data_IF_558151187867
#
_entry.id   IF_558151187867
#
_cell.length_a   1.000
_cell.length_b   1.000
_cell.length_c   1.000
_cell.angle_alpha   90.00
_cell.angle_beta   90.00
_cell.angle_gamma   90.00
#
_symmetry.space_group_name_H-M   'P 1'
#
loop_
_entity.id
_entity.type
_entity.pdbx_description
1 polymer ?
#
# COMPACT_ATOMS: atom_id res chain seq x y z
N UNK A 1 -14.25 -16.13 -1.78
CA UNK A 1 -15.05 -14.98 -3.09
C UNK A 1 -15.35 -13.84 -2.63
N UNK A 2 -14.84 -12.71 -2.86
CA UNK A 2 -15.59 -11.32 -2.42
C UNK A 2 -16.77 -10.94 -3.73
N UNK A 3 -17.68 -9.57 -3.08
CA UNK A 3 -18.47 -9.47 -4.57
C UNK A 3 -18.40 -8.90 -5.16
N UNK A 4 -17.11 -8.59 -5.43
CA UNK A 4 -16.62 -7.51 -6.81
C UNK A 4 -16.25 -8.96 -7.91
N UNK A 5 -15.31 -9.95 -7.53
CA UNK A 5 -14.98 -10.84 -7.70
C UNK A 5 -16.35 -12.13 -8.94
N UNK A 6 -17.48 -11.91 -7.80
CA UNK A 6 -18.59 -12.47 -8.41
C UNK A 6 -19.25 -11.92 -9.21
N UNK A 7 -18.94 -10.38 -9.84
CA UNK A 7 -19.10 -10.14 -11.26
C UNK A 7 -18.43 -10.38 -12.51
N UNK A 8 -17.22 -10.84 -12.18
CA UNK A 8 -16.66 -11.45 -12.88
C UNK A 8 -16.90 -12.93 -13.52
N UNK A 9 -16.99 -13.51 -12.29
CA UNK A 9 -17.60 -15.18 -12.56
C UNK A 9 -18.73 -15.13 -13.43
N UNK A 10 -19.56 -14.55 -13.25
CA UNK A 10 -21.02 -14.51 -13.92
C UNK A 10 -20.68 -13.45 -15.70
N UNK A 11 -19.77 -13.19 -15.70
CA UNK A 11 -19.39 -12.94 -16.95
C UNK A 11 -17.90 -13.19 -17.32
N UNK A 12 -17.70 -14.47 -16.71
CA UNK A 12 -16.63 -15.31 -17.23
C UNK A 12 -16.69 -15.68 -18.89
N UNK A 13 -17.73 -15.76 -19.40
CA UNK A 13 -17.31 -16.22 -21.23
C UNK A 13 -17.06 -15.25 -21.93
N UNK A 14 -17.31 -13.83 -21.67
CA UNK A 14 -16.47 -12.51 -21.99
C UNK A 14 -14.62 -12.55 -22.21
N UNK A 15 -14.03 -13.31 -21.07
CA UNK A 15 -12.47 -13.55 -20.89
C UNK A 15 -12.61 -15.00 -21.40
N UNK A 16 -13.12 -15.65 -22.09
CA UNK A 16 -13.00 -16.98 -22.64
C UNK A 16 -12.11 -17.26 -23.35
N UNK A 17 -12.59 -16.24 -24.51
CA UNK A 17 -11.50 -15.56 -25.69
C UNK A 17 -10.11 -15.37 -25.43
N UNK A 18 -10.14 -14.96 -24.43
CA UNK A 18 -9.03 -14.12 -24.37
C UNK A 18 -7.54 -14.92 -24.12
N UNK A 19 -6.62 -14.45 -25.30
CA UNK A 19 -5.12 -15.86 -24.56
C UNK A 19 -4.41 -15.36 -23.81
N UNK A 20 -4.05 -13.88 -24.06
CA UNK A 20 -3.14 -13.31 -22.47
C UNK A 20 -4.01 -12.61 -21.97
N UNK A 21 -4.84 -13.12 -20.74
CA UNK A 21 -5.67 -11.80 -19.58
C UNK A 21 -4.49 -11.58 -18.31
N UNK A 22 -4.55 -10.39 -18.80
CA UNK A 22 -3.66 -9.69 -17.09
C UNK A 22 -4.81 -9.68 -15.93
N UNK A 23 -4.91 -9.86 -14.59
CA UNK A 23 -5.35 -9.53 -13.71
C UNK A 23 -4.60 -8.59 -12.84
N UNK A 24 -5.56 -7.33 -12.57
CA UNK A 24 -4.65 -5.78 -11.66
C UNK A 24 -5.50 -6.37 -10.56
N UNK A 25 -5.15 -6.17 -9.46
CA UNK A 25 -5.65 -5.66 -7.35
C UNK A 25 -6.31 -6.12 -6.98
N UNK A 26 -7.01 -7.84 -7.45
CA UNK A 26 -7.85 -8.36 -7.10
C UNK A 26 -7.56 -8.92 -5.61
N UNK A 27 -9.16 -8.73 -5.06
CA UNK A 27 -8.60 -9.25 -3.81
C UNK A 27 -8.01 -10.20 -3.16
N UNK A 28 -7.61 -10.35 -1.74
CA UNK A 28 -6.95 -11.29 -0.77
C UNK A 28 -7.81 -12.83 -1.26
N UNK A 29 -7.20 -14.06 -1.87
CA UNK A 29 -7.36 -15.27 -1.35
C UNK A 29 -8.67 -15.34 -2.55
N UNK A 30 -9.23 -14.87 -3.39
CA UNK A 30 -10.10 -14.78 -4.40
C UNK A 30 -9.83 -15.91 -5.49
N UNK A 31 -10.49 -16.91 -5.53
CA UNK A 31 -10.12 -17.89 -6.91
C UNK A 31 -10.36 -16.99 -8.25
N UNK A 32 -8.87 -17.15 -8.87
CA UNK A 32 -9.02 -17.05 -10.22
C UNK A 32 -8.69 -17.97 -10.93
N UNK A 33 -8.53 -19.06 -10.51
CA UNK A 33 -8.21 -20.46 -11.57
C UNK A 33 -8.76 -20.48 -12.74
N UNK A 34 -10.59 -20.31 -12.77
CA UNK A 34 -10.86 -20.48 -13.94
C UNK A 34 -11.16 -19.38 -14.65
N UNK A 35 -10.60 -18.57 -14.37
CA UNK A 35 -10.55 -16.82 -15.23
C UNK A 35 -9.31 -17.53 -16.06
N UNK A 36 -8.00 -18.50 -16.10
CA UNK A 36 -6.38 -19.16 -16.31
C UNK A 36 -6.14 -17.77 -16.54
N UNK A 37 -5.45 -16.81 -16.00
CA UNK A 37 -4.37 -15.10 -16.31
C UNK A 37 -3.67 -16.13 -16.49
N UNK A 38 -3.04 -15.28 -17.43
CA UNK A 38 -1.60 -15.14 -17.73
C UNK A 38 -0.17 -14.83 -16.37
N UNK A 39 -1.02 -13.64 -16.33
CA UNK A 39 -0.53 -12.84 -15.06
C UNK A 39 -1.32 -12.41 -13.85
N UNK A 40 -1.20 -12.14 -12.75
CA UNK A 40 -1.95 -11.67 -12.00
C UNK A 40 -1.16 -10.59 -11.21
N UNK A 41 -0.87 -8.98 -11.45
CA UNK A 41 -0.43 -8.25 -10.76
C UNK A 41 -0.99 -7.19 -9.55
N UNK A 42 -0.54 -7.11 -8.84
CA UNK A 42 -0.99 -6.61 -7.23
C UNK A 42 0.34 -5.58 -6.95
N UNK A 43 0.04 -4.57 -5.94
CA UNK A 43 0.39 -3.34 -5.39
C UNK A 43 0.60 -3.67 -4.05
N UNK A 44 -0.22 -4.54 -3.54
CA UNK A 44 -0.39 -5.11 -2.17
C UNK A 44 -0.11 -6.49 -2.00
N UNK A 45 0.55 -6.66 -1.20
CA UNK A 45 1.70 -7.64 -0.81
C UNK A 45 0.79 -8.36 0.18
N UNK A 46 -0.35 -8.60 0.88
CA UNK A 46 -0.99 -9.13 1.19
C UNK A 46 -1.66 -10.41 0.15
N UNK A 47 -2.54 -9.78 -0.76
CA UNK A 47 -2.72 -10.46 -2.08
C UNK A 47 -1.82 -11.27 -2.70
N UNK A 48 -0.43 -10.50 -3.03
CA UNK A 48 0.65 -11.66 -3.51
C UNK A 48 0.86 -12.52 -2.30
N UNK A 49 0.66 -12.60 -1.40
CA UNK A 49 1.05 -14.13 -0.43
C UNK A 49 0.22 -14.51 -0.53
N UNK A 50 -1.21 -14.57 -0.33
CA UNK A 50 -2.68 -14.82 -0.43
C UNK A 50 -2.64 -15.67 -1.76
N UNK A 51 -1.96 -15.30 -3.30
CA UNK A 51 -2.98 -16.30 -4.17
C UNK A 51 -1.10 -17.08 -4.68
N UNK A 52 -0.35 -16.33 -4.50
CA UNK A 52 1.12 -17.36 -4.48
C UNK A 52 1.01 -18.78 -4.28
N UNK A 53 0.45 -19.02 -3.10
CA UNK A 53 -0.30 -20.61 -3.26
C UNK A 53 -0.96 -21.17 -4.09
N UNK A 54 -1.90 -20.84 -5.13
CA UNK A 54 -2.59 -21.46 -5.85
C UNK A 54 -2.09 -20.72 -7.30
N UNK A 55 -1.63 -19.81 -7.73
CA UNK A 55 -1.61 -19.41 -9.15
C UNK A 55 0.29 -19.19 -9.20
N UNK A 56 1.22 -19.49 -8.36
CA UNK A 56 2.41 -19.56 -8.21
C UNK A 56 3.08 -18.19 -9.07
N UNK A 57 3.88 -18.43 -9.92
CA UNK A 57 4.74 -17.60 -10.83
C UNK A 57 4.01 -16.79 -11.20
N UNK A 58 2.67 -17.34 -12.00
CA UNK A 58 1.90 -15.96 -12.23
C UNK A 58 1.39 -15.14 -11.61
N UNK A 59 1.86 -15.02 -10.26
CA UNK A 59 1.50 -13.81 -9.79
C UNK A 59 3.05 -12.88 -9.33
N UNK A 60 2.15 -11.33 -9.31
CA UNK A 60 3.67 -10.87 -9.74
C UNK A 60 3.50 -9.28 -8.69
N UNK A 61 4.62 -9.17 -7.32
CA UNK A 61 4.27 -7.79 -7.04
C UNK A 61 5.20 -6.62 -7.75
N UNK A 62 5.21 -6.10 -8.27
CA UNK A 62 5.72 -5.44 -9.26
C UNK A 62 5.22 -4.26 -9.99
N UNK A 63 6.12 -3.68 -10.24
CA UNK A 63 5.26 -2.25 -10.82
C UNK A 63 6.39 -2.11 -12.26
N UNK A 64 7.02 -3.27 -12.68
CA UNK A 64 8.40 -3.60 -13.68
C UNK A 64 7.46 -4.05 -14.88
N UNK A 65 7.79 -3.91 -16.26
CA UNK A 65 7.25 -4.68 -17.55
C UNK A 65 7.97 -6.12 -18.21
N UNK A 66 9.06 -5.75 -17.15
CA UNK A 66 10.31 -6.58 -17.30
C UNK A 66 9.75 -8.68 -17.42
N UNK A 67 10.04 -8.70 -18.75
CA UNK A 67 9.17 -10.12 -18.68
C UNK A 67 7.64 -10.43 -18.73
N UNK A 68 7.03 -9.41 -19.34
CA UNK A 68 5.73 -9.42 -19.48
C UNK A 68 5.60 -9.23 -21.01
N UNK A 69 5.00 -9.88 -21.66
CA UNK A 69 4.16 -9.92 -23.31
C UNK A 69 3.34 -9.19 -23.13
N UNK A 70 3.12 -8.43 -24.24
CA UNK A 70 1.60 -8.08 -25.02
C UNK A 70 0.58 -8.77 -24.84
N UNK A 71 -0.79 -8.26 -24.01
CA UNK A 71 -1.42 -9.13 -23.47
C UNK A 71 -2.95 -8.48 -24.11
N UNK A 72 -3.78 -9.39 -24.33
CA UNK A 72 -5.07 -8.97 -25.38
C UNK A 72 -6.42 -8.05 -24.47
N UNK A 73 -6.15 -8.89 -22.64
CA UNK A 73 -6.86 -8.21 -21.86
C UNK A 73 -6.61 -7.42 -20.62
N UNK A 74 -6.81 -6.95 -19.98
CA UNK A 74 -7.01 -6.75 -18.73
C UNK A 74 -7.74 -6.18 -18.00
N UNK A 75 -8.40 -7.22 -16.76
CA UNK A 75 -9.33 -6.76 -15.69
C UNK A 75 -8.16 -6.10 -14.74
N UNK A 76 -9.17 -4.80 -13.99
CA UNK A 76 -8.74 -3.87 -13.27
C UNK A 76 -9.96 -3.81 -12.34
N UNK A 77 -9.29 -4.65 -11.12
CA UNK A 77 -10.46 -3.78 -9.66
C UNK A 77 -9.99 -2.70 -9.02
N UNK A 78 -10.36 -1.98 -9.66
CA UNK A 78 -10.21 -0.34 -8.96
C UNK A 78 -9.55 0.09 -7.55
N UNK A 79 -8.81 0.36 -7.96
CA UNK A 79 -8.66 0.89 -6.09
C UNK A 79 -9.56 2.00 -5.45
N UNK A 80 -9.24 2.54 -4.16
CA UNK A 80 -10.06 3.32 -3.65
C UNK A 80 -9.54 4.80 -3.80
N UNK A 81 -8.79 5.32 -4.22
CA UNK A 81 -8.20 6.20 -4.49
C UNK A 81 -8.40 6.56 -6.33
N UNK A 82 -8.73 7.49 -6.90
CA UNK A 82 -8.86 7.50 -8.34
C UNK A 82 -7.38 8.19 -8.75
N UNK A 83 -6.50 9.45 -7.98
CA UNK A 83 -4.86 9.38 -8.82
C UNK A 83 -4.56 7.74 -8.86
N UNK A 84 -4.62 6.92 -7.95
CA UNK A 84 -4.17 5.25 -7.96
C UNK A 84 -4.41 4.71 -9.10
N UNK A 85 -5.88 5.06 -9.72
CA UNK A 85 -6.10 4.39 -10.76
C UNK A 85 -5.94 4.93 -11.92
N UNK A 86 -5.49 6.16 -11.75
CA UNK A 86 -4.70 7.21 -12.77
C UNK A 86 -3.29 6.16 -13.60
N UNK A 87 -2.60 6.37 -12.48
CA UNK A 87 -1.10 5.61 -12.03
C UNK A 87 -1.37 3.82 -12.89
N UNK A 88 -2.37 3.42 -12.39
CA UNK A 88 -2.64 2.02 -12.24
C UNK A 88 -2.71 1.54 -14.12
N UNK A 89 -3.87 2.32 -14.61
CA UNK A 89 -3.98 2.52 -16.20
C UNK A 89 -2.69 3.26 -17.04
N UNK A 90 -2.12 3.78 -16.57
CA UNK A 90 -0.84 4.42 -17.41
C UNK A 90 0.26 3.51 -17.22
N UNK A 91 0.14 2.42 -16.72
CA UNK A 91 1.01 1.23 -16.47
C UNK A 91 0.30 -0.14 -17.15
N UNK A 92 -0.59 -0.35 -16.85
CA UNK A 92 -1.14 -1.36 -17.38
C UNK A 92 -1.29 -1.34 -18.68
N UNK A 93 -1.91 -0.27 -18.87
CA UNK A 93 -2.64 0.24 -20.93
C UNK A 93 -1.31 0.01 -22.19
N UNK A 94 0.18 -0.17 -21.34
CA UNK A 94 1.00 0.11 -22.70
C UNK A 94 1.64 -1.18 -22.70
N UNK A 95 0.72 -2.54 -21.95
CA UNK A 95 0.99 -3.97 -21.78
C UNK A 95 0.15 -4.50 -22.57
N UNK A 96 -1.00 -3.57 -23.13
CA UNK A 96 -1.68 -4.02 -23.86
C UNK A 96 -1.66 -3.89 -25.33
N UNK A 97 -1.95 -4.99 -26.16
CA UNK A 97 -1.87 -4.88 -28.57
C UNK A 97 -2.96 -3.80 -28.08
N UNK A 98 -2.64 -3.52 -29.59
CA UNK A 98 -3.14 -2.02 -29.93
C UNK A 98 -5.38 -2.43 -30.44
N UNK A 99 -5.96 -2.28 -29.31
CA UNK A 99 -7.52 -3.19 -29.84
C UNK A 99 -7.73 -4.00 -28.67
N UNK A 100 -6.93 -3.79 -27.20
CA UNK A 100 -6.88 -5.14 -26.40
C UNK A 100 -7.70 -4.49 -25.24
N UNK A 101 -8.72 -5.57 -24.77
CA UNK A 101 -9.67 -5.09 -23.96
C UNK A 101 -9.54 -4.44 -22.56
N UNK A 102 -9.94 -3.07 -22.12
CA UNK A 102 -9.57 -2.70 -20.61
C UNK A 102 -11.32 -3.03 -19.61
N UNK A 103 -11.15 -3.76 -18.93
CA UNK A 103 -12.44 -4.18 -17.70
C UNK A 103 -12.13 -3.64 -16.54
N UNK A 104 -13.04 -2.39 -16.16
CA UNK A 104 -12.94 -2.25 -14.73
C UNK A 104 -13.98 -3.11 -13.87
N UNK A 105 -13.45 -3.35 -12.80
CA UNK A 105 -14.78 -4.18 -11.99
C UNK A 105 -14.62 -3.09 -10.36
N UNK A 106 -15.70 -2.81 -9.99
CA UNK A 106 -15.68 -2.01 -8.57
C UNK A 106 -16.88 -2.04 -7.96
N UNK A 107 -16.86 -1.30 -6.87
CA UNK A 107 -18.32 -1.30 -6.12
C UNK A 107 -19.08 -0.02 -6.48
N UNK A 108 -20.04 0.60 -6.34
CA UNK A 108 -20.88 1.57 -6.83
C UNK A 108 -20.26 2.89 -5.44
N UNK A 109 -20.03 2.12 -4.53
CA UNK A 109 -19.71 2.94 -3.13
C UNK A 109 -18.23 3.65 -3.49
N UNK A 110 -17.82 2.67 -3.79
CA UNK A 110 -15.93 2.36 -3.48
C UNK A 110 -16.08 3.65 -5.15
N UNK A 111 -17.08 3.99 -5.79
CA UNK A 111 -16.89 5.54 -6.77
C UNK A 111 -16.72 4.73 -8.23
N UNK A 112 -17.33 3.04 -8.99
CA UNK A 112 -16.78 3.15 -9.93
C UNK A 112 -17.27 3.23 -11.16
N UNK A 113 -18.87 3.67 -11.01
CA UNK A 113 -19.14 4.49 -12.45
C UNK A 113 -18.61 5.67 -12.41
N UNK A 114 -17.31 7.04 -11.72
CA UNK A 114 -16.78 7.82 -11.81
C UNK A 114 -15.30 7.20 -12.07
N UNK A 115 -14.81 6.65 -11.68
CA UNK A 115 -13.87 5.84 -12.17
C UNK A 115 -13.28 5.43 -13.78
N UNK A 116 -14.66 4.81 -14.15
CA UNK A 116 -14.82 4.67 -15.53
C UNK A 116 -14.71 5.62 -16.55
N UNK A 117 -15.26 6.80 -16.34
CA UNK A 117 -15.10 7.71 -17.29
C UNK A 117 -13.73 8.54 -17.44
N UNK A 118 -12.75 7.77 -16.60
CA UNK A 118 -11.14 7.59 -16.91
C UNK A 118 -11.21 6.64 -18.12
N UNK A 119 -11.80 6.00 -18.79
CA UNK A 119 -11.32 5.03 -19.65
C UNK A 119 -11.73 6.00 -20.95
N UNK A 120 -12.53 6.99 -20.93
CA UNK A 120 -12.22 7.82 -22.09
C UNK A 120 -11.11 8.49 -22.85
N UNK A 121 -10.30 8.40 -22.26
CA UNK A 121 -8.74 8.77 -22.58
C UNK A 121 -8.07 7.71 -23.48
N UNK A 122 -8.28 6.49 -23.28
CA UNK A 122 -7.94 5.04 -23.72
C UNK A 122 -8.99 4.95 -24.68
N UNK A 123 -9.99 5.08 -24.88
CA UNK A 123 -11.15 4.33 -25.62
C UNK A 123 -12.53 5.39 -25.77
N UNK A 124 -12.28 5.60 -27.18
CA UNK A 124 -13.93 6.18 -27.51
C UNK A 124 -15.40 4.96 -27.19
N UNK A 125 -14.83 3.80 -27.29
CA UNK A 125 -16.44 2.89 -26.55
C UNK A 125 -16.62 2.26 -25.13
N UNK A 126 -15.97 3.16 -24.73
CA UNK A 126 -16.59 2.90 -23.30
C UNK A 126 -17.84 2.86 -22.86
N UNK A 127 -17.85 1.53 -22.43
CA UNK A 127 -19.12 1.19 -21.72
C UNK A 127 -19.32 0.31 -20.88
N UNK A 128 -20.60 0.27 -20.24
CA UNK A 128 -21.05 -0.51 -19.10
C UNK A 128 -21.44 -2.26 -19.44
N UNK A 129 -20.87 -2.92 -19.33
CA UNK A 129 -21.50 -4.44 -19.33
C UNK A 129 -22.34 -4.81 -18.05
N UNK A 130 -21.97 -4.61 -16.84
CA UNK A 130 -23.05 -5.65 -16.18
C UNK A 130 -23.57 -4.47 -14.33
N UNK A 131 -23.85 -4.96 -13.79
CA UNK A 131 -24.52 -4.03 -12.75
C UNK A 131 -25.40 -4.85 -11.60
N UNK A 132 -24.16 -5.30 -11.11
CA UNK A 132 -25.23 -6.69 -9.97
C UNK A 132 -24.26 -6.57 -8.56
N UNK A 133 -25.15 -6.78 -7.54
CA UNK A 133 -24.46 -7.09 -6.22
C UNK A 133 -23.76 -5.72 -5.80
N UNK A 134 -24.39 -4.53 -5.76
CA UNK A 134 -23.96 -3.37 -5.90
C UNK A 134 -22.35 -3.01 -6.40
N UNK A 135 -21.59 -3.77 -7.54
CA UNK A 135 -20.82 -3.81 -8.24
C UNK A 135 -21.37 -3.31 -10.17
N UNK A 136 -20.19 -2.92 -10.04
CA UNK A 136 -20.37 -2.85 -12.10
C UNK A 136 -19.24 -3.65 -12.65
N UNK A 137 -19.43 -3.32 -13.45
CA UNK A 137 -18.19 -4.04 -14.74
C UNK A 137 -19.00 -3.50 -15.90
N UNK A 138 -17.42 -2.95 -15.96
CA UNK A 138 -17.01 -1.63 -17.72
C UNK A 138 -16.04 -2.47 -18.07
N UNK A 139 -16.05 -2.19 -19.86
CA UNK A 139 -15.26 -2.33 -21.04
C UNK A 139 -14.90 -1.11 -21.46
N UNK A 140 -13.68 -1.31 -22.55
CA UNK A 140 -13.10 -0.37 -23.21
C UNK A 140 -12.24 -0.95 -24.53
N UNK A 141 -12.24 -1.24 -25.52
CA UNK A 141 -11.30 -1.43 -26.25
C UNK A 141 -10.26 -0.03 -26.36
N UNK A 142 -9.39 -0.85 -26.33
CA UNK A 142 -7.74 0.11 -26.14
C UNK A 142 -8.01 1.06 -27.81
N UNK A 143 -8.15 2.09 -28.11
CA UNK A 143 -8.29 2.34 -29.26
C UNK A 143 -7.37 3.76 -29.65
N UNK A 144 -7.10 4.72 -28.46
CA UNK A 144 -6.03 5.83 -28.25
C UNK A 144 -4.45 5.14 -28.32
N UNK A 145 -3.59 6.12 -28.58
CA UNK A 145 -1.80 5.80 -28.46
C UNK A 145 -1.79 5.91 -26.79
N UNK A 146 -1.43 5.11 -26.51
CA UNK A 146 -0.63 5.19 -24.97
C UNK A 146 0.72 5.40 -25.12
N UNK A 147 1.44 6.33 -23.71
CA UNK A 147 2.91 6.50 -23.96
C UNK A 147 3.65 5.66 -22.94
N UNK A 148 4.59 5.23 -23.15
CA UNK A 148 5.37 3.86 -21.93
C UNK A 148 5.25 4.38 -20.27
N UNK A 149 5.07 3.81 -19.90
CA UNK A 149 4.92 3.58 -18.60
C UNK A 149 6.59 4.37 -17.75
N UNK A 150 6.45 5.34 -16.84
CA UNK A 150 7.69 5.71 -16.12
C UNK A 150 7.29 5.91 -14.87
N UNK A 151 7.98 5.50 -13.78
CA UNK A 151 7.78 5.46 -12.60
C UNK A 151 8.19 6.98 -12.05
N UNK A 152 8.67 7.60 -12.71
CA UNK A 152 9.66 8.66 -12.41
C UNK A 152 8.18 9.88 -12.50
N UNK A 153 7.68 9.86 -13.84
CA UNK A 153 6.76 10.72 -14.05
C UNK A 153 5.61 11.30 -13.06
N UNK A 154 5.65 9.82 -12.09
CA UNK A 154 4.63 9.96 -11.19
C UNK A 154 4.76 10.08 -10.12
N UNK A 155 6.42 10.68 -9.40
CA UNK A 155 7.34 10.63 -8.57
C UNK A 155 7.46 12.30 -8.12
N UNK A 156 6.75 12.97 -7.11
CA UNK A 156 6.69 14.34 -6.69
C UNK A 156 7.49 14.02 -5.45
N UNK A 157 8.23 15.76 -4.98
CA UNK A 157 9.05 15.38 -3.64
C UNK A 157 8.60 17.26 -2.64
N UNK A 158 8.02 17.07 -1.75
CA UNK A 158 8.30 17.99 -1.04
C UNK A 158 9.20 18.26 0.38
N UNK A 159 9.44 19.04 0.78
CA UNK A 159 10.30 19.52 1.82
C UNK A 159 9.33 19.36 3.09
N UNK A 160 10.07 18.40 4.22
CA UNK A 160 9.52 18.67 5.67
C UNK A 160 10.49 19.16 6.75
N UNK A 161 10.31 19.61 7.18
CA UNK A 161 11.40 20.61 8.51
C UNK A 161 10.46 20.05 10.11
N UNK A 162 11.09 19.49 10.72
CA UNK A 162 10.91 19.55 12.41
C UNK A 162 11.83 19.30 13.40
N UNK A 163 11.75 20.41 14.22
CA UNK A 163 12.97 20.34 15.08
C UNK A 163 14.44 20.86 14.31
N UNK A 164 14.07 21.59 13.83
CA UNK A 164 15.79 21.76 12.89
C UNK A 164 16.03 20.90 11.61
N UNK A 165 15.56 19.70 11.68
CA UNK A 165 15.73 18.79 10.68
C UNK A 165 14.83 18.78 9.66
N UNK A 166 15.47 18.82 8.23
CA UNK A 166 14.89 19.27 7.26
C UNK A 166 14.80 17.43 6.44
N UNK A 167 13.93 17.15 5.61
CA UNK A 167 13.89 15.83 4.90
C UNK A 167 12.89 16.38 3.47
N UNK A 168 13.66 16.06 2.80
CA UNK A 168 12.59 15.82 1.41
C UNK A 168 12.28 14.45 1.13
N UNK A 169 11.20 14.35 1.04
CA UNK A 169 9.52 13.42 1.06
C UNK A 169 9.42 13.37 -0.30
N UNK A 170 9.32 11.96 -0.75
CA UNK A 170 8.60 11.50 -2.03
C UNK A 170 7.36 11.55 -1.96
N UNK A 171 6.70 11.57 -3.06
CA UNK A 171 5.41 11.31 -2.93
C UNK A 171 4.60 10.60 -4.46
N UNK A 172 3.87 9.93 -4.34
CA UNK A 172 3.19 8.87 -5.02
C UNK A 172 1.60 8.55 -4.97
N UNK A 173 0.70 8.96 -6.13
CA UNK A 173 -0.24 8.56 -6.11
C UNK A 173 -0.51 7.10 -5.86
N UNK A 174 -1.77 7.04 -4.14
CA UNK A 174 -1.75 5.32 -3.56
C UNK A 174 -0.87 5.46 -2.42
N UNK A 175 -0.20 6.29 -2.49
CA UNK A 175 0.38 6.19 -1.01
C UNK A 175 -0.43 7.56 0.16
N UNK A 176 0.14 7.06 1.13
CA UNK A 176 -0.68 7.95 2.52
C UNK A 176 -0.30 9.36 2.47
N UNK A 177 -0.86 10.14 2.83
CA UNK A 177 -0.30 11.94 2.89
C UNK A 177 0.30 12.25 1.69
N UNK A 178 -0.23 12.46 0.56
CA UNK A 178 0.68 12.86 -0.58
C UNK A 178 0.47 14.30 -0.65
N UNK A 179 1.86 14.59 -0.70
CA UNK A 179 2.62 15.90 -1.14
C UNK A 179 2.32 16.62 0.52
N UNK A 180 1.86 16.76 1.43
CA UNK A 180 2.06 17.19 3.19
C UNK A 180 2.11 16.11 3.59
N UNK A 181 2.71 16.73 4.98
CA UNK A 181 3.17 15.89 6.03
C UNK A 181 1.37 15.79 6.50
N UNK A 182 1.50 14.72 7.50
CA UNK A 182 0.26 14.07 8.54
C UNK A 182 0.22 14.33 9.41
N UNK A 183 -0.70 14.88 9.98
CA UNK A 183 -0.68 16.27 11.32
C UNK A 183 -0.31 14.87 12.50
N UNK A 184 -0.53 13.53 12.60
CA UNK A 184 -0.46 12.37 13.47
C UNK A 184 1.24 12.26 13.39
N UNK A 185 1.79 11.63 12.45
CA UNK A 185 3.28 11.88 11.84
C UNK A 185 4.30 13.12 12.39
N UNK A 186 3.79 14.45 11.96
CA UNK A 186 4.05 15.58 12.48
C UNK A 186 4.22 15.31 14.36
N UNK A 187 3.15 15.38 14.82
CA UNK A 187 3.04 15.32 16.56
C UNK A 187 4.24 14.36 16.66
N UNK A 188 4.13 12.97 16.27
CA UNK A 188 5.52 12.27 16.45
C UNK A 188 6.77 12.57 16.14
N UNK A 189 7.21 13.11 15.54
CA UNK A 189 8.36 13.58 15.13
C UNK A 189 9.07 14.62 16.42
N UNK A 190 7.46 15.56 16.48
CA UNK A 190 8.12 16.81 17.38
C UNK A 190 8.33 16.02 18.58
N UNK A 191 7.92 14.74 18.76
CA UNK A 191 7.92 14.21 20.26
C UNK A 191 9.02 12.72 20.29
N UNK A 192 9.51 12.71 19.19
CA UNK A 192 10.01 11.70 18.83
C UNK A 192 11.54 11.98 19.90
N UNK A 193 12.15 10.82 20.34
CA UNK A 193 13.12 10.53 21.60
C UNK A 193 14.58 10.88 20.75
N UNK A 194 15.19 11.12 21.21
CA UNK A 194 17.01 10.66 20.60
C UNK A 194 17.62 9.73 21.48
N UNK A 195 18.45 8.96 21.00
CA UNK A 195 19.49 7.85 22.02
C UNK A 195 18.85 6.51 21.31
N UNK A 196 18.21 6.22 20.10
CA UNK A 196 18.03 5.31 19.31
C UNK A 196 18.95 4.18 18.82
N UNK A 197 19.49 2.75 19.53
CA UNK A 197 20.21 2.35 19.05
C UNK A 197 20.44 0.90 18.30
N UNK A 198 20.91 0.41 17.73
CA UNK A 198 20.58 -0.96 17.31
C UNK A 198 19.85 -1.15 16.01
N UNK A 199 19.02 -2.33 15.87
CA UNK A 199 18.02 -2.50 14.89
C UNK A 199 16.44 -1.64 15.24
N UNK A 200 16.52 -0.89 14.21
CA UNK A 200 15.06 0.22 14.53
C UNK A 200 14.01 -0.36 13.09
N UNK A 201 12.78 -0.97 13.86
CA UNK A 201 11.90 -0.85 12.47
C UNK A 201 11.09 0.31 12.31
N UNK A 202 11.05 0.70 11.06
CA UNK A 202 9.50 1.63 10.75
C UNK A 202 8.53 0.79 10.19
N UNK A 203 7.47 0.41 10.83
CA UNK A 203 6.17 -0.47 10.54
C UNK A 203 5.41 0.63 10.04
N UNK A 204 4.76 0.13 8.46
CA UNK A 204 3.69 0.80 7.69
C UNK A 204 4.46 2.29 7.56
N UNK A 205 5.60 1.80 6.52
CA UNK A 205 6.75 3.42 6.43
C UNK A 205 5.96 4.05 5.55
N UNK A 206 5.16 3.49 4.71
CA UNK A 206 4.42 4.75 3.73
C UNK A 206 5.49 5.37 2.56
N UNK A 207 5.64 6.64 2.67
CA UNK A 207 6.68 6.86 2.43
C UNK A 207 7.78 7.57 2.65
N UNK A 208 7.98 6.66 3.83
CA UNK A 208 9.61 6.74 4.74
C UNK A 208 9.85 7.69 5.37
N UNK A 209 8.82 8.64 6.13
CA UNK A 209 8.89 9.93 6.64
C UNK A 209 9.52 9.61 7.94
N UNK A 210 8.77 9.09 9.23
CA UNK A 210 9.37 8.11 10.30
C UNK A 210 10.44 7.59 10.48
N UNK A 211 10.86 6.65 9.74
CA UNK A 211 12.34 6.06 9.83
C UNK A 211 13.10 7.16 9.14
N UNK A 212 13.05 7.46 7.76
CA UNK A 212 14.33 8.60 7.53
C UNK A 212 14.78 9.49 8.45
N UNK A 213 13.03 10.33 9.43
CA UNK A 213 13.60 11.33 10.09
C UNK A 213 14.23 10.36 11.45
N UNK A 214 13.70 9.23 12.21
CA UNK A 214 14.53 8.57 12.85
C UNK A 214 15.72 8.19 12.59
N UNK A 215 16.21 8.16 11.11
CA UNK A 215 18.11 8.00 11.14
C UNK A 215 18.46 8.87 11.03
N UNK A 216 17.73 10.14 10.75
CA UNK A 216 18.67 11.61 10.67
C UNK A 216 18.98 12.25 12.26
N UNK A 217 17.58 11.43 13.00
CA UNK A 217 17.84 12.12 14.18
C UNK A 217 18.51 10.75 15.10
N UNK A 218 19.13 9.72 14.74
CA UNK A 218 19.76 8.74 15.59
C UNK A 218 20.59 8.30 14.14
N UNK A 219 21.86 8.90 13.89
CA UNK A 219 22.52 8.35 12.50
C UNK A 219 23.40 6.82 12.84
N UNK A 220 23.57 6.42 13.88
CA UNK A 220 24.34 5.10 14.11
C UNK A 220 23.02 4.01 14.22
N UNK A 221 22.27 4.08 13.78
CA UNK A 221 21.25 2.97 14.17
C UNK A 221 21.14 2.02 12.91
N UNK A 222 20.74 0.78 13.02
CA UNK A 222 20.02 0.35 11.38
C UNK A 222 18.44 -0.14 11.48
N UNK A 223 18.75 1.30 10.38
CA UNK A 223 17.07 1.36 9.87
C UNK A 223 16.77 0.33 9.01
N UNK A 224 15.71 -0.45 9.15
CA UNK A 224 14.33 -1.28 8.30
C UNK A 224 13.21 -0.73 8.29
N UNK A 225 12.82 -0.53 7.16
CA UNK A 225 11.42 -0.21 6.64
C UNK A 225 10.47 -1.35 5.96
N UNK A 226 8.87 -0.90 6.45
CA UNK A 226 8.40 -2.42 5.84
C UNK A 226 6.92 -1.52 6.07
N UNK A 227 6.28 -2.28 4.55
CA UNK A 227 5.37 -1.96 4.37
C UNK A 227 4.55 -3.08 3.52
N UNK A 228 3.23 -2.67 3.57
CA UNK A 228 2.33 -4.03 2.70
C UNK A 228 1.97 -3.43 1.28
N UNK A 229 2.57 -2.09 0.92
CA UNK A 229 2.01 -1.60 0.13
C UNK A 229 3.41 -1.08 -1.20
N UNK A 230 3.18 -2.06 -2.42
CA UNK A 230 4.49 -1.64 -3.12
C UNK A 230 5.06 0.27 -3.73
N UNK A 231 3.80 0.69 -4.15
CA UNK A 231 3.74 2.31 -3.52
C UNK A 231 4.83 2.60 -2.72
N UNK A 232 4.21 2.58 -1.77
CA UNK A 232 4.65 3.16 -0.48
C UNK A 232 6.28 2.46 -0.22
N UNK A 233 6.48 1.38 -0.78
CA UNK A 233 8.12 1.06 -0.43
C UNK A 233 9.24 1.72 -1.70
N UNK A 234 8.52 1.80 -3.05
CA UNK A 234 9.26 3.05 -3.70
C UNK A 234 9.27 4.09 -3.37
N UNK A 235 8.33 4.73 -2.72
CA UNK A 235 8.17 6.42 -2.22
C UNK A 235 9.25 6.05 -1.14
N UNK A 236 9.66 5.45 -0.18
CA UNK A 236 10.66 5.30 0.57
C UNK A 236 11.79 5.02 0.22
N UNK A 237 12.03 4.17 -0.59
CA UNK A 237 13.37 4.22 -1.28
C UNK A 237 13.56 5.60 -1.68
N UNK A 238 12.50 6.15 -2.68
CA UNK A 238 13.36 7.60 -3.18
C UNK A 238 13.26 8.98 -1.98
N UNK A 239 12.53 8.58 -1.08
CA UNK A 239 12.75 9.75 0.08
C UNK A 239 14.12 9.21 0.49
N UNK A 240 14.53 7.95 0.88
CA UNK A 240 15.38 7.44 1.83
C UNK A 240 17.02 8.01 0.93
N UNK A 241 16.94 7.96 -0.30
CA UNK A 241 18.16 8.08 -1.54
C UNK A 241 17.90 9.68 -1.67
N UNK A 242 16.54 10.65 -1.59
CA UNK A 242 17.36 12.16 -1.05
C UNK A 242 17.54 12.64 -0.34
N UNK A 243 17.35 11.62 0.86
CA UNK A 243 18.63 12.43 2.21
C UNK A 243 19.96 11.45 2.29
N UNK A 244 20.29 10.64 1.25
CA UNK A 244 21.22 10.21 1.51
C UNK A 244 21.36 9.44 2.88
N UNK A 245 19.98 8.57 2.99
CA UNK A 245 19.75 8.07 3.93
C UNK A 245 20.14 5.97 3.75
N UNK A 246 20.87 5.67 4.11
CA UNK A 246 20.63 3.63 4.10
C UNK A 246 19.99 2.98 5.07
N UNK A 247 19.33 2.23 4.95
CA UNK A 247 18.09 1.59 4.93
C UNK A 247 17.86 0.31 4.33
N UNK A 248 17.26 -0.85 5.14
CA UNK A 248 16.82 -1.93 4.74
C UNK A 248 15.20 -1.75 3.90
N UNK A 249 14.54 -1.83 3.19
CA UNK A 249 13.57 -1.04 2.50
C UNK A 249 12.69 -2.82 1.95
N UNK A 250 11.95 -3.29 2.81
CA UNK A 250 10.78 -4.51 1.83
C UNK A 250 9.97 -4.62 2.15
N UNK A 251 9.45 -5.54 1.79
CA UNK A 251 7.86 -5.94 1.19
C UNK A 251 7.39 -6.79 3.08
N UNK A 252 6.08 -6.67 3.98
CA UNK A 252 5.85 -7.15 5.29
C UNK A 252 4.25 -7.23 5.09
N UNK A 253 3.98 -8.00 5.22
CA UNK A 253 2.96 -8.58 6.04
C UNK A 253 2.66 -8.70 7.22
N UNK A 254 2.32 -7.44 7.67
CA UNK A 254 2.73 -7.53 9.69
C UNK A 254 4.13 -7.71 10.03
N UNK A 255 4.26 -8.87 10.99
CA UNK A 255 5.55 -8.95 11.02
C UNK A 255 6.58 -10.21 10.63
N UNK A 256 5.58 -10.80 9.69
CA UNK A 256 6.12 -12.20 9.00
C UNK A 256 7.52 -12.20 7.83
N UNK A 257 7.68 -10.88 7.17
CA UNK A 257 9.20 -10.95 6.85
C UNK A 257 9.94 -10.29 7.79
N UNK A 258 9.79 -9.90 8.65
CA UNK A 258 10.85 -9.38 9.52
C UNK A 258 11.70 -10.24 10.70
N UNK A 259 12.96 -10.37 10.12
CA UNK A 259 13.38 -11.43 10.95
C UNK A 259 14.28 -10.94 12.43
N UNK A 260 14.29 -11.97 13.28
CA UNK A 260 15.04 -11.76 14.52
C UNK A 260 14.07 -10.77 15.24
N UNK A 261 15.33 -10.00 16.01
CA UNK A 261 14.60 -9.26 17.51
C UNK A 261 15.20 -7.95 16.80
N UNK A 262 13.94 -6.61 17.02
CA UNK A 262 14.06 -5.47 16.57
C UNK A 262 14.72 -4.88 18.22
N UNK A 263 15.50 -4.17 18.48
CA UNK A 263 16.08 -3.01 19.35
C UNK A 263 15.02 -1.69 19.37
N UNK A 264 14.79 -1.25 18.70
CA UNK A 264 13.27 -0.16 18.69
C UNK A 264 12.10 -0.08 17.85
N UNK A 265 10.59 0.16 17.57
CA UNK A 265 10.30 0.06 16.82
C UNK A 265 8.84 1.74 16.90
N UNK A 266 9.46 2.25 15.95
CA UNK A 266 8.53 3.72 15.33
C UNK A 266 7.12 3.20 14.23
N UNK A 267 6.11 3.45 14.65
CA UNK A 267 4.96 3.31 13.51
C UNK A 267 4.21 4.81 13.37
N UNK A 268 3.30 4.66 12.57
CA UNK A 268 2.45 5.20 12.31
C UNK A 268 1.03 4.25 11.42
N UNK A 269 0.33 3.47 12.29
CA UNK A 269 -0.50 2.67 11.29
C UNK A 269 -1.86 2.78 11.04
N UNK A 270 -2.38 2.38 9.50
CA UNK A 270 -3.32 2.88 9.20
C UNK A 270 -4.26 3.28 9.36
N UNK A 271 -5.15 4.27 9.49
CA UNK A 271 -6.56 4.18 9.73
C UNK A 271 -7.35 4.98 8.91
N UNK A 272 -8.55 3.65 8.54
CA UNK A 272 -9.48 3.83 8.34
C UNK A 272 -11.25 3.80 9.23
N UNK A 273 -11.89 5.20 8.91
CA UNK A 273 -13.12 4.44 9.89
C UNK A 273 -13.81 3.67 9.31
N UNK A 274 -14.52 2.44 9.73
CA UNK A 274 -15.32 1.80 9.34
C UNK A 274 -15.06 0.38 9.03
N UNK A 275 -13.81 0.51 8.65
CA UNK A 275 -12.80 -1.19 8.55
C UNK A 275 -12.58 -2.09 9.61
N UNK A 276 -13.02 -2.89 9.99
CA UNK A 276 -13.25 -3.57 11.05
C UNK A 276 -11.80 -4.74 10.65
N UNK A 277 -11.24 -4.93 9.59
CA UNK A 277 -10.30 -5.73 9.38
C UNK A 277 -8.60 -4.67 9.70
N UNK A 278 -9.20 -3.70 9.26
CA UNK A 278 -7.70 -2.58 9.42
C UNK A 278 -7.69 -2.79 11.31
N UNK A 279 -8.45 -2.08 12.27
CA UNK A 279 -8.63 -2.44 13.32
C UNK A 279 -8.03 -3.99 14.22
N UNK A 280 -8.46 -4.86 13.58
CA UNK A 280 -7.46 -6.13 14.32
C UNK A 280 -6.28 -6.22 13.60
N UNK A 281 -5.68 -5.70 12.32
CA UNK A 281 -4.45 -5.96 11.68
C UNK A 281 -3.14 -5.21 12.32
N UNK A 282 -4.19 -3.72 13.16
CA UNK A 282 -2.78 -2.93 14.00
C UNK A 282 -3.26 -3.39 15.69
N UNK A 283 -4.44 -3.63 15.64
CA UNK A 283 -4.30 -4.27 17.57
C UNK A 283 -3.11 -6.12 17.23
N UNK A 284 -3.29 -6.82 16.29
CA UNK A 284 -2.57 -7.80 16.03
C UNK A 284 -0.75 -7.88 16.05
N UNK A 285 -0.67 -6.60 15.22
CA UNK A 285 0.82 -5.77 15.15
C UNK A 285 1.27 -5.95 16.72
N UNK A 286 0.25 -4.62 17.40
CA UNK A 286 0.98 -4.36 18.54
C UNK A 286 0.75 -5.38 19.57
N UNK A 287 -0.02 -6.74 19.70
CA UNK A 287 0.14 -7.82 20.34
C UNK A 287 1.50 -8.80 19.79
N UNK A 288 1.92 -8.39 18.56
CA UNK A 288 2.45 -9.55 18.24
C UNK A 288 4.14 -8.76 18.55
N UNK A 289 4.28 -7.60 18.82
CA UNK A 289 5.51 -6.54 19.08
C UNK A 289 6.06 -7.36 20.05
N UNK A 290 5.94 -7.56 21.61
CA UNK A 290 6.63 -8.29 22.68
C UNK A 290 7.39 -9.58 21.75
N UNK A 291 7.14 -9.91 20.97
CA UNK A 291 8.41 -11.43 20.16
C UNK A 291 9.31 -10.92 19.48
N UNK A 292 8.78 -9.83 19.08
CA UNK A 292 10.11 -9.13 17.89
C UNK A 292 10.46 -8.08 18.33
N UNK A 293 10.40 -7.28 19.83
CA UNK A 293 11.27 -6.47 20.16
C UNK A 293 12.17 -6.89 21.23
N UNK A 294 13.38 -6.23 21.39
CA UNK A 294 14.99 -7.22 22.56
C UNK A 294 13.87 -5.98 23.44
N UNK A 295 14.55 -7.13 24.81
CA UNK A 295 14.14 -6.37 26.29
C UNK A 295 15.06 -4.93 26.26
N UNK A 296 13.56 -4.23 26.74
CA UNK A 296 13.99 -2.82 26.85
C UNK A 296 13.44 -1.96 26.00
N UNK A 297 13.64 -2.53 24.69
CA UNK A 297 13.65 -1.75 23.50
C UNK A 297 11.92 -1.12 23.12
N UNK A 298 12.36 0.46 23.39
CA UNK A 298 11.32 1.63 22.96
C UNK A 298 10.55 1.15 22.15
N UNK A 299 9.06 1.48 22.19
CA UNK A 299 8.06 1.72 20.97
C UNK A 299 7.62 3.11 21.36
N UNK A 300 7.16 3.35 20.29
CA UNK A 300 6.67 4.76 19.59
C UNK A 300 5.21 4.36 18.59
N UNK A 301 4.30 4.98 19.32
CA UNK A 301 3.57 4.74 18.03
C UNK A 301 2.31 6.47 18.38
N UNK A 302 1.72 6.72 17.31
CA UNK A 302 0.93 8.03 16.96
C UNK A 302 -0.28 7.10 16.32
N UNK A 303 -1.65 7.47 16.91
CA UNK A 303 -2.98 6.79 16.99
C UNK A 303 -3.76 8.29 16.54
N UNK A 304 -4.96 7.66 16.03
CA UNK A 304 -5.95 8.69 16.22
C UNK A 304 -6.70 8.50 18.06
N UNK A 305 -7.33 9.68 18.58
CA UNK A 305 -7.41 9.58 20.33
C UNK A 305 -8.35 9.18 20.80
N UNK A 306 -9.37 8.60 19.74
CA UNK A 306 -10.69 8.11 20.14
C UNK A 306 -10.20 6.02 20.31
N UNK A 307 -9.51 6.17 19.77
CA UNK A 307 -8.46 4.42 19.60
C UNK A 307 -7.98 3.89 20.70
N UNK A 308 -8.56 2.73 21.32
CA UNK A 308 -8.16 2.22 22.62
C UNK A 308 -6.78 1.66 23.04
N UNK A 309 -5.62 2.11 22.05
CA UNK A 309 -4.51 1.43 21.86
C UNK A 309 -3.52 1.64 23.32
N UNK A 310 -4.19 2.08 24.37
CA UNK A 310 -3.33 2.16 25.45
C UNK A 310 -3.58 0.81 26.63
N UNK A 311 -4.57 0.77 26.53
CA UNK A 311 -5.11 -0.55 26.90
C UNK A 311 -4.50 -2.38 26.30
N UNK A 312 -4.08 -1.72 24.79
CA UNK A 312 -3.40 -3.02 23.99
C UNK A 312 -2.04 -3.24 24.28
N UNK A 313 -1.58 -1.88 24.51
CA UNK A 313 0.07 -1.56 24.38
C UNK A 313 0.10 -2.37 26.07
N UNK A 314 -0.58 -1.97 26.93
CA UNK A 314 -0.36 -2.18 28.17
C UNK A 314 -0.48 -3.64 28.37
N UNK A 315 -1.94 -4.20 28.07
CA UNK A 315 -1.53 -5.92 28.09
C UNK A 315 -0.04 -6.68 27.57
N UNK A 316 0.14 -5.95 26.24
CA UNK A 316 1.39 -6.33 25.31
C UNK A 316 2.32 -6.21 26.77
N UNK A 317 3.12 -4.84 26.29
CA UNK A 317 4.46 -4.38 26.86
C UNK A 317 4.20 -3.71 28.22
N UNK A 318 3.28 -3.47 28.88
CA UNK A 318 3.15 -3.06 30.48
C UNK A 318 2.98 -1.61 30.49
N UNK A 319 3.57 -1.05 31.28
CA UNK A 319 3.86 0.44 30.95
C UNK A 319 3.35 1.43 29.76
N UNK A 320 2.34 1.71 29.62
CA UNK A 320 2.58 2.76 28.27
C UNK A 320 2.34 4.23 28.56
N UNK A 321 3.03 5.24 28.44
CA UNK A 321 3.17 6.34 28.43
C UNK A 321 2.40 7.61 27.51
N UNK A 322 1.70 8.19 27.72
CA UNK A 322 1.33 9.48 26.39
C UNK A 322 2.64 10.49 26.50
N UNK A 323 3.15 10.45 25.12
CA UNK A 323 3.96 12.41 25.34
C UNK A 323 3.44 12.88 24.79
N UNK A 324 2.37 13.01 24.20
CA UNK A 324 1.93 13.98 22.95
C UNK A 324 0.67 13.84 23.54
N UNK A 325 -0.27 14.53 22.98
CA UNK A 325 -2.04 14.57 22.72
C UNK A 325 -2.33 15.85 22.07
N UNK A 326 -3.09 15.79 21.00
CA UNK A 326 -3.98 16.66 20.21
C UNK A 326 -5.91 16.27 20.37
N UNK A 327 -6.33 17.11 20.34
CA UNK A 327 -7.99 16.68 19.96
C UNK A 327 -8.37 15.45 18.80
N UNK A 328 -7.76 15.03 17.91
CA UNK A 328 -7.09 14.39 17.54
C UNK A 328 -5.97 13.18 17.11
N UNK A 329 -4.62 12.88 18.09
CA UNK A 329 -4.32 12.34 17.60
C UNK A 329 -3.08 12.25 19.53
N UNK A 330 -2.73 10.81 19.45
CA UNK A 330 -2.52 10.72 20.62
C UNK A 330 -0.72 9.63 20.46
N UNK A 331 0.72 10.63 20.75
CA UNK A 331 1.76 9.60 20.48
C UNK A 331 1.86 8.83 22.22
N UNK A 332 2.21 7.32 21.65
CA UNK A 332 2.23 6.50 22.87
C UNK A 332 3.50 5.84 22.88
N UNK A 333 4.22 5.72 23.90
CA UNK A 333 5.64 5.13 24.03
C UNK A 333 5.55 4.12 25.54
N UNK A 334 6.03 3.20 25.16
CA UNK A 334 6.33 1.83 25.79
C UNK A 334 7.98 0.98 25.70
N UNK A 335 8.02 0.07 26.55
CA UNK A 335 9.53 -0.62 26.63
C UNK A 335 8.61 -1.85 27.01
N UNK A 336 9.68 -3.11 25.93
CA UNK A 336 9.22 -4.34 26.51
C UNK A 336 9.56 -4.92 27.32
#
# INVERSE_FOLDING_TARGET
MHVRSKVIERNSEQFSQCRKLIIFGPPPGDPLEYLNPEKVITFDYRVYRSLKNSLGNKVLFSLGNEGLEACDAVIIHIPKAKAELDLILAYVTPLLCQGGDIYLVGEKKAGIASAAKKLSSYSSDASKIDSAKHCQLWHASLDQKVEPFSLKDWMTSFDVEVNDISLKVAAIPGVFSIGELDEGTELLLANMFTRLEGRVLDFGCGSGVLGCYTKLLNPGIKLEMVDINLLALKCAEETARLNNIDVDIYPSDGWAEVKGRVNALVTNPPFHQGVDTEYTTTEGFIKGAKDKLTKHAPFLLVANSFLKYASIIEASMGRCDVLAETTKFRVYKAFR
#
